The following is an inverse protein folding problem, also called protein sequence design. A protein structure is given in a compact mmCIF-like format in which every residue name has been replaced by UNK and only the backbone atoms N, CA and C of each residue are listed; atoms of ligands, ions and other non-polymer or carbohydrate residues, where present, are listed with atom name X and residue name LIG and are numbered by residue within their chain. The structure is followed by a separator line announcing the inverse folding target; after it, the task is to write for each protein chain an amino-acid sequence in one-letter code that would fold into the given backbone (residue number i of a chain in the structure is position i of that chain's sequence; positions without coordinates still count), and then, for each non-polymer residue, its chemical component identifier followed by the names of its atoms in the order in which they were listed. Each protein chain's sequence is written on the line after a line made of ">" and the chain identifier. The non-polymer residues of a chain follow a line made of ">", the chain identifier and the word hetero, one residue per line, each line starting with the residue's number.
data_IF_560785971566
#
_entry.id   IF_560785971566
#
_cell.length_a   1.000
_cell.length_b   1.000
_cell.length_c   1.000
_cell.angle_alpha   90.00
_cell.angle_beta   90.00
_cell.angle_gamma   90.00
#
_symmetry.space_group_name_H-M   'P 1'
#
loop_
_entity.id
_entity.type
_entity.pdbx_description
1 polymer ?
#
# COMPACT_ATOMS: atom_id res chain seq x y z
N UNK A 1 25.75 -5.91 2.78
CA UNK A 1 24.50 -6.68 3.33
C UNK A 1 23.54 -6.19 2.59
N UNK A 2 22.84 -7.66 2.24
CA UNK A 2 21.65 -7.41 1.29
C UNK A 2 20.60 -6.66 1.70
N UNK A 3 19.38 -5.35 1.09
CA UNK A 3 18.87 -5.15 2.21
C UNK A 3 17.48 -5.81 2.11
N UNK A 4 16.64 -5.92 3.02
CA UNK A 4 15.59 -6.38 3.29
C UNK A 4 14.68 -5.64 3.18
N UNK A 5 13.35 -5.84 2.73
CA UNK A 5 11.80 -5.51 2.40
C UNK A 5 10.33 -6.44 2.87
N UNK A 6 9.81 -6.16 3.45
CA UNK A 6 8.88 -6.94 3.75
C UNK A 6 7.28 -5.99 3.20
N UNK A 7 6.31 -6.79 2.03
CA UNK A 7 5.64 -6.44 1.69
C UNK A 7 4.38 -6.62 1.96
N UNK A 8 3.05 -6.11 2.03
CA UNK A 8 2.16 -6.48 2.65
C UNK A 8 0.98 -6.82 1.30
N UNK A 9 -0.16 -7.53 0.89
CA UNK A 9 -0.58 -8.06 0.08
C UNK A 9 -0.25 -8.03 -1.18
N UNK A 10 1.19 -8.28 -1.00
CA UNK A 10 1.59 -9.33 -2.08
C UNK A 10 1.38 -9.68 -3.40
N UNK A 11 0.43 -10.66 -3.41
CA UNK A 11 -0.48 -11.71 -4.10
C UNK A 11 -1.16 -10.32 -5.04
N UNK A 12 -1.62 -9.19 -4.91
CA UNK A 12 -2.03 -8.65 -5.83
C UNK A 12 -1.43 -7.86 -6.82
N UNK A 13 -2.53 -7.38 -8.00
CA UNK A 13 -1.32 -6.30 -8.74
C UNK A 13 -0.21 -5.63 -8.66
N UNK A 14 -0.83 -4.98 -7.65
CA UNK A 14 0.27 -3.80 -7.28
C UNK A 14 1.48 -4.73 -6.25
N UNK A 15 1.13 -5.29 -5.80
CA UNK A 15 1.99 -6.31 -4.80
C UNK A 15 3.02 -7.32 -5.44
N UNK A 16 2.33 -8.12 -6.31
CA UNK A 16 3.16 -8.77 -7.57
C UNK A 16 4.35 -7.66 -8.10
N UNK A 17 3.89 -6.71 -8.75
CA UNK A 17 4.89 -5.76 -9.03
C UNK A 17 6.08 -4.97 -8.19
N UNK A 18 5.57 -4.77 -6.73
CA UNK A 18 6.53 -4.34 -6.08
C UNK A 18 7.45 -5.79 -5.94
N UNK A 19 6.59 -6.59 -5.48
CA UNK A 19 8.17 -7.82 -5.20
C UNK A 19 9.05 -7.77 -6.10
N UNK A 20 8.89 -8.00 -7.72
CA UNK A 20 9.71 -7.76 -8.53
C UNK A 20 10.43 -6.98 -8.45
N UNK A 21 9.98 -5.64 -8.63
CA UNK A 21 11.31 -4.26 -8.58
C UNK A 21 11.78 -4.26 -6.96
N UNK A 22 11.17 -4.82 -6.45
CA UNK A 22 12.15 -4.63 -4.66
C UNK A 22 13.49 -5.60 -5.44
N UNK A 23 12.98 -7.18 -5.69
CA UNK A 23 13.99 -8.01 -6.41
C UNK A 23 15.31 -7.56 -6.94
N UNK A 24 14.22 -7.08 -8.48
CA UNK A 24 14.85 -6.40 -9.37
C UNK A 24 16.30 -5.45 -8.82
N UNK A 25 16.12 -4.50 -7.72
CA UNK A 25 16.96 -3.68 -7.19
C UNK A 25 17.87 -3.95 -5.99
N UNK A 26 18.16 -5.70 -5.76
CA UNK A 26 18.56 -6.39 -5.11
C UNK A 26 18.65 -6.74 -3.75
N UNK A 27 17.18 -6.77 -3.15
CA UNK A 27 16.25 -6.49 -2.45
C UNK A 27 16.38 -7.85 -1.76
N UNK A 28 16.53 -8.73 -0.97
CA UNK A 28 15.53 -9.49 -0.13
C UNK A 28 14.17 -9.23 0.55
N UNK A 29 13.40 -10.38 -0.36
CA UNK A 29 11.51 -9.79 -0.56
C UNK A 29 11.31 -10.38 0.27
N UNK A 30 10.59 -10.18 1.50
CA UNK A 30 9.46 -10.65 2.07
C UNK A 30 8.45 -10.85 2.08
N UNK A 31 7.45 -11.40 1.22
CA UNK A 31 6.08 -11.29 0.81
C UNK A 31 4.95 -11.69 2.09
N UNK A 32 3.86 -10.80 2.18
CA UNK A 32 3.02 -11.69 3.12
C UNK A 32 1.00 -11.26 1.97
N UNK A 33 0.53 -12.37 2.60
CA UNK A 33 -1.13 -12.19 2.08
C UNK A 33 -1.64 -13.08 2.68
N UNK A 34 -3.23 -13.39 2.23
CA UNK A 34 -3.93 -14.25 2.78
C UNK A 34 -3.94 -15.71 1.83
N UNK A 35 -3.73 -15.58 0.66
CA UNK A 35 -3.19 -17.12 -0.06
C UNK A 35 -2.36 -17.70 0.82
N UNK A 36 -2.56 -19.40 0.90
CA UNK A 36 -1.74 -20.04 1.41
C UNK A 36 -0.42 -19.99 0.94
N UNK A 37 -0.33 -20.13 -0.77
CA UNK A 37 0.69 -20.23 -1.51
C UNK A 37 1.01 -18.41 -1.73
N UNK A 38 2.45 -18.07 -2.31
CA UNK A 38 2.69 -16.72 -3.01
C UNK A 38 2.66 -17.12 -4.60
N UNK A 39 1.69 -15.89 -5.32
CA UNK A 39 2.13 -16.14 -6.57
C UNK A 39 2.74 -14.90 -7.06
N UNK A 40 3.58 -14.45 -6.47
CA UNK A 40 4.60 -13.36 -6.51
C UNK A 40 5.87 -13.66 -6.16
N UNK A 41 7.03 -12.85 -6.86
CA UNK A 41 8.45 -13.23 -6.88
C UNK A 41 8.89 -12.52 -5.80
N UNK A 42 9.08 -13.33 -4.76
CA UNK A 42 9.54 -13.27 -3.55
C UNK A 42 10.52 -14.31 -2.83
N UNK A 43 11.35 -14.24 -1.69
CA UNK A 43 12.55 -14.97 -1.27
C UNK A 43 11.89 -15.79 -0.19
N UNK A 44 10.87 -15.09 0.34
CA UNK A 44 10.09 -15.79 1.81
C UNK A 44 8.94 -15.41 1.56
N UNK A 45 7.91 -16.34 1.60
CA UNK A 45 6.42 -15.89 1.85
C UNK A 45 5.54 -16.27 3.33
N UNK A 46 4.96 -15.47 3.85
CA UNK A 46 4.42 -15.71 5.13
C UNK A 46 3.03 -15.30 4.74
N UNK A 47 1.85 -16.44 5.22
CA UNK A 47 0.84 -16.58 4.92
C UNK A 47 -0.36 -15.54 6.42
N UNK A 48 -0.24 -14.58 6.37
CA UNK A 48 -1.17 -13.68 7.13
C UNK A 48 -2.50 -12.74 6.94
N UNK A 49 -3.50 -12.99 7.47
CA UNK A 49 -4.77 -12.04 7.56
C UNK A 49 -4.57 -10.81 8.35
N UNK A 50 -4.24 -9.20 7.37
CA UNK A 50 -4.01 -8.60 8.31
C UNK A 50 -4.76 -8.37 9.71
N UNK A 51 -6.25 -8.50 9.40
CA UNK A 51 -7.31 -8.10 9.95
C UNK A 51 -7.08 -8.73 11.66
N UNK A 52 -6.70 -10.22 11.26
CA UNK A 52 -6.55 -10.86 12.79
C UNK A 52 -5.06 -10.53 13.55
N UNK A 53 -4.25 -10.11 12.62
CA UNK A 53 -2.87 -9.83 13.53
C UNK A 53 -3.51 -8.45 14.40
N UNK A 54 -4.51 -7.50 14.27
CA UNK A 54 -4.38 -6.05 14.50
C UNK A 54 -5.48 -6.41 15.75
N UNK A 55 -6.35 -7.71 15.45
CA UNK A 55 -6.93 -8.13 16.59
C UNK A 55 -6.62 -9.04 17.72
N UNK A 56 -5.45 -9.43 17.70
CA UNK A 56 -4.55 -11.08 18.23
C UNK A 56 -2.96 -9.98 18.22
N UNK A 57 -2.56 -9.62 19.43
CA UNK A 57 -0.98 -9.34 19.95
C UNK A 57 -0.23 -10.77 19.87
N UNK A 58 -0.82 -11.86 20.00
CA UNK A 58 -0.04 -12.95 19.80
C UNK A 58 0.47 -13.24 18.56
N UNK A 59 -0.64 -13.20 17.93
CA UNK A 59 -0.12 -13.49 16.15
C UNK A 59 0.49 -12.64 15.47
N UNK A 60 0.56 -11.11 16.24
CA UNK A 60 1.21 -10.12 16.02
C UNK A 60 2.73 -10.60 15.80
N UNK A 61 3.02 -10.45 17.10
CA UNK A 61 4.80 -11.06 17.51
C UNK A 61 4.95 -12.54 17.05
N UNK A 62 3.95 -13.47 16.58
CA UNK A 62 4.62 -14.49 15.82
C UNK A 62 4.74 -14.50 14.27
N UNK A 63 3.71 -13.16 13.72
CA UNK A 63 4.02 -12.54 12.81
C UNK A 63 5.84 -12.13 12.13
N UNK A 64 5.90 -11.20 13.57
CA UNK A 64 6.95 -10.57 13.81
C UNK A 64 8.59 -11.71 13.83
N UNK A 65 8.30 -12.99 14.75
CA UNK A 65 9.11 -13.61 14.42
C UNK A 65 9.26 -14.73 13.90
N UNK A 66 8.13 -15.15 13.07
CA UNK A 66 8.14 -15.40 11.31
C UNK A 66 9.03 -14.41 10.42
N UNK A 67 9.00 -13.27 10.33
CA UNK A 67 10.09 -12.38 9.61
C UNK A 67 11.61 -12.69 10.21
N UNK A 68 11.87 -12.56 11.35
CA UNK A 68 13.16 -12.58 11.79
C UNK A 68 13.92 -14.01 11.93
N UNK A 69 12.78 -15.21 11.45
CA UNK A 69 13.59 -16.37 11.41
C UNK A 69 14.59 -16.46 9.92
N UNK A 70 14.04 -15.23 9.51
CA UNK A 70 14.53 -15.45 7.84
C UNK A 70 15.67 -14.18 7.25
N UNK A 71 15.35 -13.22 8.33
CA UNK A 71 16.42 -11.64 8.45
C UNK A 71 16.90 -11.76 9.60
N UNK A 72 18.28 -10.56 9.62
CA UNK A 72 18.31 -9.90 10.93
C UNK A 72 18.02 -8.78 11.00
N UNK A 73 17.62 -7.77 9.47
CA UNK A 73 16.83 -6.66 9.45
C UNK A 73 16.09 -6.39 8.52
N UNK A 74 15.07 -5.31 8.78
CA UNK A 74 14.33 -4.60 7.87
C UNK A 74 14.48 -3.71 7.42
N UNK A 75 14.41 -3.40 6.45
CA UNK A 75 15.07 -2.15 5.67
C UNK A 75 14.29 -1.17 5.28
N UNK A 76 13.18 -1.83 4.49
CA UNK A 76 11.67 -1.36 3.52
C UNK A 76 10.92 -1.80 3.98
N UNK A 77 9.69 -1.63 5.01
CA UNK A 77 8.34 -1.91 5.03
C UNK A 77 7.42 -1.22 3.95
N UNK A 78 6.40 -1.98 3.37
CA UNK A 78 5.97 -1.64 2.42
C UNK A 78 4.57 -1.97 2.75
N UNK A 79 3.47 -1.33 3.18
CA UNK A 79 2.48 -1.37 3.62
C UNK A 79 1.32 -1.35 1.97
N UNK A 80 0.92 -2.22 1.89
CA UNK A 80 0.11 -2.51 0.29
C UNK A 80 -0.94 -3.06 0.42
N UNK A 81 -1.12 -3.96 1.04
CA UNK A 81 -2.62 -4.53 1.49
C UNK A 81 -3.47 -3.49 1.60
N UNK A 82 -4.78 -3.83 0.99
CA UNK A 82 -5.95 -3.27 0.96
C UNK A 82 -6.63 -4.12 0.81
N UNK A 83 -8.39 -3.84 1.61
CA UNK A 83 -9.34 -4.06 1.71
C UNK A 83 -10.59 -2.79 0.88
N UNK A 84 -10.98 -3.24 0.22
CA UNK A 84 -12.32 -2.24 -0.58
C UNK A 84 -13.68 -2.94 -0.55
N UNK A 85 -14.52 -2.36 0.23
CA UNK A 85 -15.76 -2.45 0.95
C UNK A 85 -16.46 -1.33 0.08
N UNK A 86 -17.27 -1.96 -0.93
CA UNK A 86 -18.73 -0.33 -2.17
C UNK A 86 -19.81 -0.43 -1.26
N UNK A 87 -20.21 0.50 -0.51
CA UNK A 87 -21.99 0.43 -0.14
C UNK A 87 -22.16 1.51 -0.10
N UNK A 88 -23.44 1.83 -0.22
CA UNK A 88 -24.45 3.06 -0.02
C UNK A 88 -23.89 3.21 1.38
N UNK A 89 -24.49 4.82 2.12
CA UNK A 89 -24.54 5.32 3.18
C UNK A 89 -25.50 4.18 4.32
N UNK A 90 -26.88 4.13 3.23
CA UNK A 90 -28.09 3.02 3.74
C UNK A 90 -27.70 1.54 3.70
N UNK A 91 -26.51 1.26 3.19
CA UNK A 91 -26.51 -0.03 3.36
C UNK A 91 -25.15 -0.55 3.80
N UNK A 92 -24.26 0.26 4.34
CA UNK A 92 -23.27 0.36 5.14
C UNK A 92 -22.81 -0.26 6.24
N UNK A 93 -22.54 -1.49 6.46
CA UNK A 93 -22.79 -2.25 7.76
C UNK A 93 -21.07 -1.58 8.28
N UNK A 94 -21.37 -1.26 9.93
CA UNK A 94 -20.02 -0.67 10.83
C UNK A 94 -19.00 -1.99 10.69
N UNK A 95 -19.56 -3.12 10.38
CA UNK A 95 -18.60 -3.55 11.19
C UNK A 95 -17.39 -3.72 9.72
N UNK A 96 -18.07 -3.75 8.77
CA UNK A 96 -17.76 -3.50 7.38
C UNK A 96 -16.57 -2.48 7.56
N UNK A 97 -17.49 -1.54 7.69
CA UNK A 97 -16.69 -0.39 7.86
C UNK A 97 -14.83 -0.27 8.96
N UNK A 98 -15.42 -1.28 10.03
CA UNK A 98 -14.02 -1.36 11.07
C UNK A 98 -13.42 -2.32 10.22
N UNK A 99 -13.29 -3.55 9.73
CA UNK A 99 -12.47 -4.35 9.07
C UNK A 99 -11.80 -3.50 7.78
N UNK A 100 -12.71 -2.63 6.82
CA UNK A 100 -12.02 -1.68 6.44
C UNK A 100 -10.36 -1.12 6.65
N UNK A 101 -10.66 -0.03 7.54
CA UNK A 101 -9.78 0.72 8.90
C UNK A 101 -9.25 -0.68 9.16
N UNK A 102 -9.25 -1.62 9.91
CA UNK A 102 -8.48 -2.50 10.54
C UNK A 102 -7.14 -2.94 9.20
N UNK A 103 -7.87 -2.84 8.17
CA UNK A 103 -6.93 -3.66 6.88
C UNK A 103 -6.16 -2.34 6.67
N UNK A 104 -6.48 -1.48 6.31
CA UNK A 104 -5.61 -0.32 5.54
C UNK A 104 -5.08 0.48 6.29
N UNK A 105 -5.25 0.58 7.69
CA UNK A 105 -4.59 1.96 8.55
C UNK A 105 -3.97 0.79 9.60
N UNK A 106 -5.04 0.01 10.67
CA UNK A 106 -4.74 -0.01 11.91
C UNK A 106 -3.50 -0.73 11.88
N UNK A 107 -3.37 -1.80 10.77
CA UNK A 107 -2.29 -2.86 10.36
C UNK A 107 -1.09 -2.05 10.33
N UNK A 108 -1.60 -1.00 9.18
CA UNK A 108 0.15 -0.27 8.40
C UNK A 108 0.19 0.12 10.19
N UNK A 109 0.18 1.00 11.01
CA UNK A 109 0.60 1.59 12.40
C UNK A 109 0.76 0.19 13.22
N UNK A 110 0.39 -1.07 12.93
CA UNK A 110 0.64 -1.99 13.76
C UNK A 110 2.22 -2.72 13.42
N UNK A 111 1.88 -2.80 12.52
CA UNK A 111 3.51 -3.13 11.62
C UNK A 111 4.53 -2.24 11.73
N UNK A 112 4.20 -1.18 11.50
CA UNK A 112 5.32 -0.24 11.65
C UNK A 112 5.79 0.29 12.96
N UNK A 113 5.03 -0.12 14.34
CA UNK A 113 5.16 -0.11 15.55
C UNK A 113 6.11 -1.70 16.03
N UNK A 114 5.73 -2.83 15.80
CA UNK A 114 6.78 -4.23 15.77
C UNK A 114 7.17 -4.02 15.07
N UNK A 115 8.07 -3.29 14.16
CA UNK A 115 9.54 -3.15 13.25
C UNK A 115 9.99 -2.54 13.84
N UNK A 116 9.78 -1.25 14.49
CA UNK A 116 10.36 0.09 14.41
C UNK A 116 11.60 0.14 14.80
N UNK A 117 12.34 -0.63 15.99
CA UNK A 117 13.69 -0.99 16.26
C UNK A 117 14.47 -1.15 14.57
N UNK A 118 13.78 -2.48 14.56
CA UNK A 118 14.70 -2.83 13.38
C UNK A 118 14.44 -1.77 12.01
N UNK A 119 14.12 -0.75 11.81
CA UNK A 119 14.00 -0.19 11.11
C UNK A 119 14.35 1.10 11.28
N UNK A 120 14.28 1.34 12.51
CA UNK A 120 15.56 2.14 13.20
C UNK A 120 17.10 1.92 13.19
N UNK A 121 17.48 0.72 13.44
CA UNK A 121 18.87 0.20 12.91
C UNK A 121 19.00 0.28 11.84
N UNK A 122 18.14 0.25 10.88
CA UNK A 122 19.19 -0.10 9.50
C UNK A 122 18.63 1.32 8.99
N UNK A 123 18.62 2.13 9.72
CA UNK A 123 18.11 4.07 9.12
C UNK A 123 16.80 3.67 7.68
N UNK A 124 15.91 2.46 8.20
CA UNK A 124 14.96 2.16 6.49
C UNK A 124 13.91 3.09 6.84
N UNK A 125 12.65 2.66 5.87
CA UNK A 125 11.94 3.89 5.34
C UNK A 125 10.51 2.62 5.59
N UNK A 126 9.45 3.34 5.73
CA UNK A 126 8.34 2.65 5.48
C UNK A 126 7.75 3.48 4.02
N UNK A 127 6.73 3.00 3.32
CA UNK A 127 5.88 3.19 2.41
C UNK A 127 4.43 2.55 1.98
N UNK A 128 3.84 3.88 2.04
CA UNK A 128 2.60 3.41 2.38
C UNK A 128 1.85 3.60 1.13
N UNK A 129 0.98 2.83 0.71
CA UNK A 129 0.30 2.35 -0.76
C UNK A 129 -1.41 3.09 -0.76
N UNK A 130 -1.06 4.68 -0.89
CA UNK A 130 -2.77 5.31 -0.32
C UNK A 130 -3.93 5.04 -1.45
N UNK A 131 -4.10 6.27 -1.96
CA UNK A 131 -5.20 6.24 -3.24
C UNK A 131 -5.27 7.44 -3.25
N UNK A 132 -5.40 8.10 -4.66
CA UNK A 132 -6.65 9.63 -5.08
C UNK A 132 -7.81 9.11 -3.89
N UNK A 133 -8.53 8.40 -3.45
CA UNK A 133 -9.16 8.79 -2.69
C UNK A 133 -9.29 9.02 -1.21
N UNK A 134 -7.61 9.63 -1.15
CA UNK A 134 -7.40 9.92 0.18
C UNK A 134 -8.02 11.55 -0.42
N UNK A 135 -8.02 12.03 -1.17
CA UNK A 135 -8.83 13.73 -1.26
C UNK A 135 -9.74 13.40 -2.32
N UNK A 136 -10.12 12.83 -3.14
CA UNK A 136 -10.66 13.01 -4.43
C UNK A 136 -11.99 11.42 -4.12
N UNK A 137 -12.76 11.38 -4.15
CA UNK A 137 -13.73 10.54 -4.01
C UNK A 137 -15.39 10.28 -4.98
N UNK A 138 -15.86 9.04 -4.81
CA UNK A 138 -17.28 8.54 -5.63
C UNK A 138 -18.29 7.93 -4.85
N UNK A 139 -19.41 8.04 -5.22
CA UNK A 139 -20.44 7.33 -4.14
C UNK A 139 -20.03 5.87 -4.21
N UNK A 140 -20.03 5.53 -2.57
CA UNK A 140 -19.85 4.12 -2.33
C UNK A 140 -18.93 3.38 -1.51
N UNK A 141 -17.83 4.73 -1.17
CA UNK A 141 -16.77 4.70 -1.43
C UNK A 141 -16.37 4.80 0.12
N UNK A 142 -17.31 4.92 0.82
CA UNK A 142 -17.24 5.55 1.90
C UNK A 142 -16.11 4.89 3.01
N UNK A 143 -15.99 3.58 3.44
CA UNK A 143 -15.19 3.40 4.37
C UNK A 143 -13.70 3.19 3.38
N UNK A 144 -13.56 2.60 2.10
CA UNK A 144 -12.16 3.09 1.96
C UNK A 144 -11.73 4.28 1.57
N UNK A 145 -12.44 5.37 1.04
CA UNK A 145 -12.08 6.91 1.10
C UNK A 145 -11.70 7.31 2.22
N UNK A 146 -12.46 7.12 3.38
CA UNK A 146 -11.91 7.44 5.17
C UNK A 146 -10.54 6.54 5.68
N UNK A 147 -10.42 5.34 5.13
CA UNK A 147 -9.36 4.51 5.56
C UNK A 147 -7.77 5.27 4.60
N UNK A 148 -7.72 5.51 3.66
CA UNK A 148 -6.89 6.17 3.13
C UNK A 148 -6.42 7.46 3.18
N UNK A 149 -7.90 8.48 3.47
CA UNK A 149 -7.64 9.58 4.29
C UNK A 149 -6.94 9.71 5.37
N UNK A 150 -7.05 8.99 6.21
CA UNK A 150 -6.67 8.32 7.65
C UNK A 150 -4.94 8.06 7.01
N UNK A 151 -4.86 7.04 6.31
CA UNK A 151 -3.82 6.70 6.07
C UNK A 151 -2.50 8.13 5.54
N UNK A 152 -3.01 8.15 5.12
CA UNK A 152 -2.33 9.68 4.59
C UNK A 152 -1.84 10.83 5.46
N UNK A 153 -2.84 10.66 6.32
CA UNK A 153 -2.73 10.99 7.97
C UNK A 153 -1.42 10.69 8.73
N UNK A 154 -1.66 9.07 8.89
CA UNK A 154 -0.82 8.59 9.51
C UNK A 154 0.39 8.71 8.79
N UNK A 155 1.11 8.32 7.57
CA UNK A 155 2.19 8.37 7.27
C UNK A 155 3.06 9.71 7.75
N UNK A 156 2.14 11.12 7.63
CA UNK A 156 2.88 12.45 7.81
C UNK A 156 2.92 12.31 9.39
N UNK A 157 2.51 11.89 10.26
CA UNK A 157 2.26 12.08 12.04
C UNK A 157 3.73 10.84 12.27
N UNK A 158 3.97 9.77 11.45
CA UNK A 158 4.78 8.93 11.91
C UNK A 158 6.31 9.54 10.75
N UNK A 159 6.46 10.21 10.35
CA UNK A 159 7.23 10.72 9.46
C UNK A 159 8.21 11.74 10.58
N UNK A 160 7.03 12.64 11.17
CA UNK A 160 7.26 13.55 12.18
C UNK A 160 7.84 12.76 13.41
N UNK A 161 7.75 11.52 14.35
CA UNK A 161 7.41 10.98 15.46
C UNK A 161 8.88 10.34 15.05
N UNK A 162 8.97 10.04 14.19
CA UNK A 162 10.39 8.80 14.07
C UNK A 162 10.95 9.55 13.54
N UNK A 163 11.22 10.75 12.88
CA UNK A 163 12.07 11.74 12.78
C UNK A 163 13.34 11.63 11.81
N UNK A 164 14.78 11.76 12.57
CA UNK A 164 15.90 11.45 11.52
C UNK A 164 16.08 10.02 11.72
N UNK A 165 15.01 9.06 12.15
CA UNK A 165 15.35 7.60 11.90
C UNK A 165 14.96 6.67 10.90
N UNK A 166 13.50 7.09 10.46
CA UNK A 166 12.76 6.61 9.78
C UNK A 166 12.35 6.94 9.17
N UNK A 167 12.17 6.98 7.23
CA UNK A 167 11.28 7.83 6.66
C UNK A 167 9.92 6.82 6.35
N UNK A 168 9.08 8.11 6.05
CA UNK A 168 7.98 7.33 5.99
C UNK A 168 6.93 8.64 4.98
N UNK A 169 6.52 7.80 3.62
CA UNK A 169 6.27 8.32 2.72
C UNK A 169 4.91 7.80 2.32
N UNK A 170 3.96 8.15 1.49
CA UNK A 170 3.29 7.46 1.19
C UNK A 170 2.88 7.64 -0.62
N UNK A 171 2.32 6.95 -1.54
CA UNK A 171 2.28 6.47 -3.14
C UNK A 171 0.80 6.58 -3.05
N UNK A 172 0.05 7.66 -3.52
CA UNK A 172 -1.45 7.51 -3.97
C UNK A 172 -1.78 7.70 -5.79
N UNK A 173 -1.86 6.06 -5.63
CA UNK A 173 -2.53 5.93 -7.24
C UNK A 173 -3.81 6.43 -7.96
N UNK A 174 -3.72 6.79 -8.77
CA UNK A 174 -5.44 6.89 -9.37
C UNK A 174 -5.76 5.30 -9.72
N UNK A 175 -6.04 5.29 -11.03
CA UNK A 175 -6.91 3.77 -11.87
C UNK A 175 -5.27 3.49 -12.52
N UNK A 176 -5.04 2.15 -11.84
CA UNK A 176 -4.14 0.94 -12.37
C UNK A 176 -4.59 -0.51 -13.05
N UNK A 177 -3.85 -0.78 -13.91
CA UNK A 177 -4.42 -1.72 -14.59
C UNK A 177 -3.95 -3.40 -13.84
N UNK A 178 -4.81 -3.24 -12.38
CA UNK A 178 -5.22 -4.43 -12.26
C UNK A 178 -5.89 -5.29 -12.15
N UNK A 179 -5.82 -6.84 -12.25
CA UNK A 179 -6.88 -7.72 -12.09
C UNK A 179 -8.29 -7.30 -11.08
N UNK A 180 -7.97 -6.72 -9.93
CA UNK A 180 -8.92 -6.11 -9.58
C UNK A 180 -9.98 -4.69 -10.17
N UNK A 181 -9.05 -4.01 -10.71
CA UNK A 181 -9.57 -2.94 -11.66
C UNK A 181 -10.54 -3.68 -12.84
N UNK A 182 -9.92 -4.28 -13.84
CA UNK A 182 -10.19 -4.77 -14.87
C UNK A 182 -11.44 -5.88 -14.65
N UNK A 183 -11.13 -6.74 -13.80
CA UNK A 183 -12.72 -7.73 -13.43
C UNK A 183 -13.57 -7.18 -12.54
N UNK A 184 -13.52 -5.72 -12.10
CA UNK A 184 -14.64 -4.98 -11.61
C UNK A 184 -15.36 -3.99 -13.09
N UNK A 185 -14.46 -4.46 -14.59
CA UNK A 185 -15.58 -3.50 -15.43
C UNK A 185 -15.25 -4.41 -16.70
N UNK A 186 -15.46 -5.81 -16.47
CA UNK A 186 -15.49 -6.99 -17.02
C UNK A 186 -17.11 -6.77 -17.95
N UNK A 187 -18.33 -6.65 -17.39
CA UNK A 187 -19.67 -6.72 -17.81
C UNK A 187 -19.93 -4.81 -18.23
N UNK A 188 -19.20 -4.25 -18.26
CA UNK A 188 -19.20 -2.81 -18.71
C UNK A 188 -18.11 -1.87 -19.55
N UNK A 189 -16.99 -2.55 -20.59
CA UNK A 189 -15.94 -2.44 -21.13
C UNK A 189 -16.38 -1.05 -21.35
N UNK A 190 -17.19 -0.10 -21.80
CA UNK A 190 -17.43 1.22 -21.90
C UNK A 190 -16.90 2.23 -20.88
N UNK A 191 -17.53 1.63 -19.59
CA UNK A 191 -16.89 2.31 -18.24
C UNK A 191 -15.54 2.69 -18.09
N UNK A 192 -14.88 1.34 -18.46
CA UNK A 192 -13.29 1.26 -18.28
C UNK A 192 -12.66 2.62 -19.28
N UNK A 193 -13.52 2.33 -21.28
CA UNK A 193 -13.08 3.46 -21.64
C UNK A 193 -12.71 4.92 -21.35
N UNK A 194 -14.54 5.29 -20.41
CA UNK A 194 -14.34 6.66 -19.92
C UNK A 194 -13.70 6.45 -18.80
N UNK A 195 -13.09 5.35 -18.10
CA UNK A 195 -12.60 5.76 -17.44
C UNK A 195 -10.85 6.12 -17.13
N UNK A 196 -10.43 5.74 -17.96
CA UNK A 196 -9.35 5.90 -19.40
C UNK A 196 -9.31 7.08 -19.70
N UNK A 197 -10.46 7.71 -19.87
CA UNK A 197 -10.43 8.97 -21.08
C UNK A 197 -10.43 10.37 -19.42
N UNK A 198 -11.25 9.79 -18.67
CA UNK A 198 -10.97 10.80 -17.52
C UNK A 198 -9.25 11.16 -16.65
N UNK A 199 -8.34 9.93 -17.15
CA UNK A 199 -7.13 10.34 -16.93
C UNK A 199 -6.65 11.32 -18.38
N UNK A 200 -5.88 12.55 -17.91
CA UNK A 200 -5.54 13.68 -19.37
C UNK A 200 -3.87 12.96 -20.03
N UNK A 201 -3.83 11.96 -18.97
CA UNK A 201 -2.46 10.69 -19.66
C UNK A 201 -3.17 10.10 -20.59
N UNK A 202 -4.20 10.06 -21.11
CA UNK A 202 -5.03 9.22 -22.43
C UNK A 202 -5.16 7.37 -21.59
N UNK A 203 -4.06 7.07 -20.47
CA UNK A 203 -4.42 5.89 -20.34
C UNK A 203 -4.28 5.59 -18.51
N UNK A 204 -4.28 3.85 -18.80
CA UNK A 204 -4.50 3.78 -16.61
C UNK A 204 -2.94 3.34 -16.87
N UNK A 205 -2.79 3.48 -15.30
CA UNK A 205 -1.41 3.04 -15.18
C UNK A 205 -1.02 1.93 -15.07
N UNK A 206 0.17 1.39 -14.82
CA UNK A 206 1.12 -0.06 -14.90
C UNK A 206 1.40 0.02 -13.55
N UNK A 207 1.14 -1.08 -12.49
CA UNK A 207 1.68 -1.21 -11.46
C UNK A 207 3.04 -1.34 -11.01
N UNK A 208 3.58 -1.58 -12.67
CA UNK A 208 5.23 -1.16 -12.24
C UNK A 208 5.33 -0.01 -12.14
N UNK A 209 4.52 0.91 -12.69
CA UNK A 209 5.22 2.32 -12.11
C UNK A 209 5.02 2.88 -10.47
N UNK A 210 4.11 2.39 -9.97
CA UNK A 210 4.00 2.41 -8.72
C UNK A 210 5.15 1.69 -7.43
N UNK A 211 5.28 0.27 -8.12
CA UNK A 211 6.64 -0.06 -8.11
C UNK A 211 7.77 0.13 -8.11
N UNK A 212 8.19 0.84 -9.03
CA UNK A 212 9.44 1.79 -9.33
C UNK A 212 9.56 3.02 -8.25
N UNK A 213 8.52 3.38 -8.03
CA UNK A 213 8.51 5.06 -7.31
C UNK A 213 8.57 4.41 -5.40
N UNK A 214 7.57 3.02 -5.48
CA UNK A 214 8.04 2.64 -4.04
C UNK A 214 9.61 2.25 -3.85
N UNK A 215 10.33 1.60 -4.81
CA UNK A 215 12.12 1.68 -4.61
C UNK A 215 12.92 2.88 -4.53
N UNK A 216 11.90 3.77 -5.26
CA UNK A 216 12.83 4.83 -5.28
C UNK A 216 12.58 5.64 -3.93
N UNK A 217 11.36 5.49 -3.44
CA UNK A 217 11.49 6.52 -1.97
C UNK A 217 11.92 5.13 -0.87
N UNK A 218 12.14 4.14 -0.88
CA UNK A 218 12.85 3.33 -0.06
C UNK A 218 14.34 3.70 -0.25
N UNK A 219 15.27 3.96 -1.27
CA UNK A 219 16.57 4.21 -1.43
C UNK A 219 17.21 5.20 -0.30
N UNK A 220 18.00 5.20 0.16
CA UNK A 220 18.62 5.74 1.30
C UNK A 220 19.44 6.79 0.84
N UNK A 221 19.30 7.35 -0.23
CA UNK A 221 20.14 8.61 -1.16
C UNK A 221 19.24 9.39 -0.99
N UNK A 222 17.84 8.98 -0.36
CA UNK A 222 16.73 10.21 -0.64
C UNK A 222 16.48 10.72 0.45
N UNK A 223 17.41 10.69 1.51
CA UNK A 223 17.79 11.04 3.32
C UNK A 223 16.32 12.32 3.45
N UNK A 224 15.90 13.16 2.93
CA UNK A 224 15.14 14.68 2.64
C UNK A 224 13.97 14.22 2.67
N UNK A 225 13.87 13.16 1.95
CA UNK A 225 11.97 12.64 1.84
C UNK A 225 11.73 11.95 2.98
N UNK A 226 10.87 12.07 3.44
CA UNK A 226 9.97 11.73 4.55
C UNK A 226 8.66 13.05 4.68
N UNK A 227 7.39 12.23 5.00
CA UNK A 227 6.18 13.38 5.32
C UNK A 227 5.21 13.21 3.72
N UNK A 228 6.39 12.85 2.59
CA UNK A 228 6.02 12.96 1.40
C UNK A 228 4.94 12.09 1.07
N UNK A 229 3.64 12.64 -0.13
CA UNK A 229 2.41 12.04 -0.72
C UNK A 229 3.13 12.65 -1.93
N UNK A 230 3.52 11.19 -2.97
CA UNK A 230 3.57 11.04 -3.73
C UNK A 230 2.10 10.83 -4.90
N UNK A 231 1.80 11.46 -5.87
CA UNK A 231 0.30 11.11 -6.24
C UNK A 231 1.10 10.61 -8.03
N UNK A 232 0.67 9.52 -7.83
CA UNK A 232 0.78 8.64 -9.52
C UNK A 232 -0.59 8.62 -9.93
N UNK A 233 -1.30 10.00 -10.60
CA UNK A 233 -2.61 9.76 -10.88
C UNK A 233 -2.81 10.14 -12.44
N UNK A 234 -2.04 9.97 -13.52
CA UNK A 234 -2.23 10.36 -14.80
C UNK A 234 -2.92 11.80 -14.96
N UNK A 235 -2.42 12.84 -14.23
CA UNK A 235 -3.11 13.99 -13.92
C UNK A 235 -4.72 14.41 -13.82
N UNK A 236 -5.28 13.38 -13.16
CA UNK A 236 -6.60 13.33 -13.10
C UNK A 236 -6.81 13.88 -11.77
N UNK A 237 -6.24 14.11 -11.00
CA UNK A 237 -6.45 15.16 -9.89
C UNK A 237 -6.37 16.36 -10.27
N UNK A 238 -5.42 16.77 -10.94
CA UNK A 238 -5.54 18.68 -11.75
C UNK A 238 -6.32 18.75 -12.73
N UNK A 239 -7.17 18.18 -12.92
CA UNK A 239 -8.23 18.07 -13.94
C UNK A 239 -9.33 19.15 -13.40
N UNK A 240 -9.97 20.22 -14.50
CA UNK A 240 -10.64 21.10 -14.15
C UNK A 240 -12.26 20.68 -14.99
N UNK A 241 -13.15 19.99 -14.28
CA UNK A 241 -14.27 19.49 -14.82
C UNK A 241 -15.31 21.09 -15.18
N UNK A 242 -14.95 21.50 -16.27
CA UNK A 242 -15.40 22.68 -16.92
C UNK A 242 -15.95 22.69 -18.13
N UNK A 243 -17.19 22.52 -18.75
CA UNK A 243 -17.77 22.88 -19.66
C UNK A 243 -17.35 23.84 -20.87
N UNK A 244 -16.30 23.56 -21.69
CA UNK A 244 -15.91 24.93 -22.20
C UNK A 244 -17.17 24.94 -23.49
#
# INVERSE_FOLDING_TARGET
>A
MTKTVLITGANGGIGNALCSSFKNAGYFVIATGRPKIANCDCDHYIQADLSDLVDNSDLLDQFKDNVFSVTQSLDTLVNNAALQILSSLSDLEIADFRKTLDVNLTAALALTQIFERALTTSKGSVVNIGSIHASLTKPAFISYATSKAALRGLAKSLAVDLGGYVRVNSIEPAAFETGMLIDGFKATPEKLSELTACHPSGKLGQPVEIAKAAVFLANSDNEFMTGTILEINGGIAGRLHDPV
#
